data_IF_065126922201
#
_entry.id   IF_065126922201
#
_cell.length_a   1.000
_cell.length_b   1.000
_cell.length_c   1.000
_cell.angle_alpha   90.00
_cell.angle_beta   90.00
_cell.angle_gamma   90.00
#
_symmetry.space_group_name_H-M   'P 1'
#
loop_
_entity.id
_entity.type
_entity.pdbx_description
1 polymer ?
#
# COMPACT_ATOMS: atom_id res chain seq x y z
N UNK A 1 7.56 -0.79 23.03
CA UNK A 1 7.19 0.13 22.16
C UNK A 1 5.72 0.82 21.73
N UNK A 2 5.67 1.75 22.37
CA UNK A 2 3.80 2.09 22.12
C UNK A 2 3.20 2.50 21.03
N UNK A 3 2.75 1.62 20.16
CA UNK A 3 2.52 2.16 19.00
C UNK A 3 1.15 3.05 19.18
N UNK A 4 1.19 4.10 19.07
CA UNK A 4 0.34 5.46 19.06
C UNK A 4 -0.98 5.35 17.86
N UNK A 5 -0.16 5.42 17.50
CA UNK A 5 -0.80 6.03 15.47
C UNK A 5 -0.67 4.99 14.39
N UNK A 6 -1.87 4.51 13.71
CA UNK A 6 -1.03 3.97 12.75
C UNK A 6 -1.94 4.11 11.41
N UNK A 7 -1.55 4.01 10.17
CA UNK A 7 -1.84 4.87 8.80
C UNK A 7 -1.61 3.29 7.91
N UNK A 8 -2.77 2.82 7.56
CA UNK A 8 -3.10 2.17 6.30
C UNK A 8 -2.85 2.77 4.86
N UNK A 9 -2.46 1.67 4.22
CA UNK A 9 -1.74 2.70 2.99
C UNK A 9 -2.28 1.49 2.10
N UNK A 10 -4.00 1.54 0.98
CA UNK A 10 -4.51 0.80 0.65
C UNK A 10 -4.40 1.33 -0.83
N UNK A 11 -5.13 0.93 -1.83
CA UNK A 11 -5.65 0.77 -3.11
C UNK A 11 -7.05 0.45 -3.68
N UNK A 12 -7.58 1.03 -4.68
CA UNK A 12 -8.75 0.63 -5.49
C UNK A 12 -8.90 1.46 -7.13
N UNK A 13 -9.37 0.47 -8.33
CA UNK A 13 -9.47 0.93 -9.09
C UNK A 13 -10.80 2.46 -9.16
N UNK A 14 -10.04 3.33 -9.93
CA UNK A 14 -11.34 4.57 -10.02
C UNK A 14 -10.62 5.64 -8.91
N UNK A 15 -11.23 6.97 -9.56
CA UNK A 15 -10.50 8.13 -8.45
C UNK A 15 -10.20 8.99 -9.26
N UNK A 16 -9.88 10.07 -8.77
CA UNK A 16 -8.41 10.82 -8.99
C UNK A 16 -7.76 11.26 -8.28
N UNK A 17 -7.73 10.69 -6.96
CA UNK A 17 -7.51 12.10 -5.64
C UNK A 17 -7.29 10.62 -5.02
N UNK A 18 -6.09 10.73 -3.95
CA UNK A 18 -5.97 10.19 -2.64
C UNK A 18 -7.06 10.59 -1.67
N UNK A 19 -7.54 9.75 -0.70
CA UNK A 19 -8.38 9.74 -0.11
C UNK A 19 -8.22 8.99 1.53
N UNK A 20 -8.41 10.02 2.49
CA UNK A 20 -8.08 9.76 4.04
C UNK A 20 -9.32 9.28 4.50
N UNK A 21 -9.35 8.37 5.27
CA UNK A 21 -10.37 8.02 5.67
C UNK A 21 -10.16 7.84 7.75
N UNK A 22 -11.15 8.23 8.09
CA UNK A 22 -11.11 8.13 9.46
C UNK A 22 -12.38 7.92 9.97
N UNK A 23 -12.17 7.55 11.13
CA UNK A 23 -13.66 6.64 11.75
C UNK A 23 -14.81 7.82 12.46
N UNK A 24 -14.56 9.35 12.19
CA UNK A 24 -15.13 10.19 12.12
C UNK A 24 -15.03 11.46 11.48
N UNK A 25 -14.33 11.18 10.40
CA UNK A 25 -14.04 12.39 9.65
C UNK A 25 -13.46 13.49 9.95
N UNK A 26 -12.23 13.17 11.08
CA UNK A 26 -11.58 14.71 12.11
C UNK A 26 -10.57 13.59 12.58
N UNK A 27 -9.67 13.70 12.47
CA UNK A 27 -8.54 13.77 13.14
C UNK A 27 -7.32 14.38 13.48
N UNK A 28 -6.35 14.68 14.33
CA UNK A 28 -4.79 15.10 13.86
C UNK A 28 -4.17 14.89 13.28
N UNK A 29 -4.13 13.21 13.33
CA UNK A 29 -3.39 12.15 12.44
C UNK A 29 -3.42 12.59 10.58
N UNK A 30 -4.76 12.43 10.26
CA UNK A 30 -6.12 12.37 9.10
C UNK A 30 -5.74 14.26 8.62
N UNK A 31 -5.38 15.05 9.86
CA UNK A 31 -5.54 16.76 9.26
C UNK A 31 -3.66 16.54 8.88
N UNK A 32 -2.85 16.44 9.43
CA UNK A 32 -1.66 16.35 9.70
C UNK A 32 -1.33 15.35 7.97
N UNK A 33 -1.85 14.49 7.60
CA UNK A 33 -1.47 13.55 6.65
C UNK A 33 -1.81 14.55 5.22
N UNK A 34 -3.01 14.84 5.45
CA UNK A 34 -3.64 15.72 4.26
C UNK A 34 -2.81 17.03 4.07
N UNK A 35 -2.21 17.49 5.15
CA UNK A 35 -1.34 19.03 5.07
C UNK A 35 0.46 18.49 4.40
N UNK A 36 0.34 17.08 4.76
CA UNK A 36 1.99 16.82 3.96
C UNK A 36 2.00 16.51 2.58
N UNK A 37 0.68 15.74 1.99
CA UNK A 37 0.50 15.75 0.54
C UNK A 37 0.12 16.95 -0.22
N UNK A 38 -0.57 18.21 0.46
CA UNK A 38 -1.11 19.20 0.07
C UNK A 38 0.55 19.90 -0.27
N UNK A 39 1.31 19.93 0.57
CA UNK A 39 2.85 20.74 0.61
C UNK A 39 3.83 19.93 -0.44
N UNK A 40 3.36 18.59 -1.10
CA UNK A 40 3.75 18.19 -2.19
C UNK A 40 2.91 18.33 -3.61
N UNK A 41 2.16 18.88 -3.44
CA UNK A 41 1.14 19.37 -4.48
C UNK A 41 0.05 17.92 -4.85
N UNK A 42 -0.31 17.09 -3.77
CA UNK A 42 -1.68 16.43 -3.90
C UNK A 42 -2.97 16.60 -2.94
N UNK A 43 -3.71 16.83 -3.39
CA UNK A 43 -4.95 17.21 -2.93
C UNK A 43 -5.63 15.66 -2.49
N UNK A 44 -5.57 15.44 -0.98
CA UNK A 44 -6.57 14.35 -0.33
C UNK A 44 -7.64 15.18 -0.06
N UNK A 45 -8.26 14.34 -0.09
CA UNK A 45 -10.36 14.18 0.97
C UNK A 45 -9.90 13.46 2.21
N UNK A 46 -10.74 13.95 3.65
CA UNK A 46 -10.54 13.55 4.70
C UNK A 46 -12.06 13.49 4.53
N UNK A 47 -12.50 11.80 4.64
CA UNK A 47 -13.60 11.00 5.24
C UNK A 47 -14.07 10.38 5.97
N UNK A 48 -15.14 10.31 6.49
CA UNK A 48 -16.13 9.55 7.31
C UNK A 48 -16.04 7.92 7.14
N UNK A 49 -16.34 7.07 8.06
CA UNK A 49 -16.37 5.75 7.78
C UNK A 49 -15.44 4.75 7.41
N UNK A 50 -14.06 5.07 7.73
CA UNK A 50 -12.73 3.97 7.66
C UNK A 50 -13.62 2.61 8.27
N UNK A 51 -13.29 1.73 7.55
CA UNK A 51 -12.92 -0.26 7.60
C UNK A 51 -12.79 -0.22 9.03
N UNK A 52 -14.02 -0.40 10.02
CA UNK A 52 -13.80 -1.30 11.51
C UNK A 52 -12.87 -2.52 11.62
N UNK A 53 -12.21 -3.34 10.37
CA UNK A 53 -11.80 -3.78 10.57
C UNK A 53 -10.35 -3.71 10.81
N UNK A 54 -9.84 -2.42 10.02
CA UNK A 54 -8.64 -2.05 10.31
C UNK A 54 -7.94 -1.75 11.54
N UNK A 55 -8.98 -1.46 12.49
CA UNK A 55 -8.93 -1.35 13.66
C UNK A 55 -8.41 -2.69 15.10
N UNK A 56 -8.66 -3.61 14.11
CA UNK A 56 -8.83 -4.76 14.77
C UNK A 56 -7.62 -5.35 14.55
N UNK A 57 -7.23 -5.25 13.02
CA UNK A 57 -5.88 -5.56 12.55
C UNK A 57 -5.19 -5.04 13.19
N UNK A 58 -4.65 -3.52 13.30
CA UNK A 58 -3.59 -2.81 13.73
C UNK A 58 -3.32 -3.54 15.29
N UNK A 59 -4.56 -3.44 16.11
CA UNK A 59 -4.26 -4.62 17.52
C UNK A 59 -3.56 -5.53 17.29
N UNK A 60 -4.37 -6.17 16.43
CA UNK A 60 -3.64 -7.80 16.33
C UNK A 60 -2.39 -7.65 16.10
N UNK A 61 -1.49 -6.55 14.95
CA UNK A 61 -0.22 -7.03 14.80
C UNK A 61 0.52 -6.08 15.70
N UNK A 62 0.15 -5.11 16.37
CA UNK A 62 0.78 -4.60 17.20
C UNK A 62 1.02 -5.13 18.89
N UNK A 63 -0.03 -5.78 19.31
CA UNK A 63 -0.59 -6.40 20.71
C UNK A 63 -0.76 -4.96 21.21
N UNK A 64 -2.08 -4.41 20.80
CA UNK A 64 -1.92 -2.72 21.61
C UNK A 64 -3.21 -2.45 20.52
N UNK A 65 -4.13 -1.67 21.52
CA UNK A 65 -5.17 -1.02 20.79
C UNK A 65 -4.63 0.29 20.51
N UNK A 66 -4.57 0.90 19.05
CA UNK A 66 -3.72 1.81 18.55
C UNK A 66 -4.60 3.28 18.90
N UNK A 67 -3.97 4.51 19.33
CA UNK A 67 -4.64 5.56 19.71
C UNK A 67 -5.80 5.85 18.36
N UNK A 68 -5.10 6.26 17.50
CA UNK A 68 -5.99 6.68 15.91
C UNK A 68 -5.42 5.26 15.18
N UNK A 69 -5.97 5.14 14.27
CA UNK A 69 -6.01 4.37 13.08
C UNK A 69 -6.69 5.35 12.04
N UNK A 70 -5.57 5.70 10.86
CA UNK A 70 -6.18 6.58 9.74
C UNK A 70 -6.16 5.07 8.30
N UNK A 71 -7.08 5.32 7.39
CA UNK A 71 -6.69 4.68 5.96
C UNK A 71 -6.23 6.03 4.72
N UNK A 72 -5.21 5.36 4.64
CA UNK A 72 -4.89 6.45 3.14
C UNK A 72 -5.05 5.40 1.89
N UNK A 73 -6.57 5.91 1.16
CA UNK A 73 -6.82 4.91 -0.11
C UNK A 73 -5.92 5.83 -1.50
N UNK A 74 -5.26 4.97 -2.25
CA UNK A 74 -4.54 5.63 -3.46
C UNK A 74 -5.89 4.91 -4.35
N UNK A 75 -6.11 6.35 -5.39
CA UNK A 75 -6.52 6.07 -6.50
C UNK A 75 -5.84 5.35 -7.39
N UNK A 76 -5.77 4.78 -8.69
CA UNK A 76 -5.38 4.31 -9.79
C UNK A 76 -5.28 5.84 -10.63
N UNK A 77 -4.35 5.84 -11.67
CA UNK A 77 -4.47 7.23 -12.61
C UNK A 77 -3.27 7.81 -12.27
N UNK A 78 -2.75 7.77 -11.37
CA UNK A 78 -1.29 8.54 -11.06
C UNK A 78 -0.34 8.09 -11.80
N UNK A 79 1.04 8.76 -12.15
CA UNK A 79 1.73 8.26 -12.38
C UNK A 79 3.14 7.13 -11.27
N UNK A 80 3.65 5.86 -11.81
CA UNK A 80 4.45 5.53 -10.95
C UNK A 80 5.44 6.48 -9.66
N UNK A 81 5.67 7.66 -10.79
CA UNK A 81 6.55 9.04 -9.65
C UNK A 81 5.55 9.76 -8.84
N UNK A 82 4.42 9.78 -9.07
CA UNK A 82 3.65 10.49 -8.34
C UNK A 82 3.07 9.64 -6.73
N UNK A 83 3.22 8.18 -7.14
CA UNK A 83 3.16 7.08 -5.79
C UNK A 83 4.40 7.45 -4.72
N UNK A 84 5.78 7.74 -5.69
CA UNK A 84 6.78 7.26 -4.81
C UNK A 84 7.13 8.61 -4.03
N UNK A 85 6.32 9.79 -4.78
CA UNK A 85 6.18 11.34 -4.09
C UNK A 85 5.60 10.99 -2.78
N UNK A 86 4.28 10.37 -3.21
CA UNK A 86 3.37 9.99 -1.64
C UNK A 86 4.11 9.34 -1.08
N UNK A 87 4.60 7.95 -1.04
CA UNK A 87 5.37 7.30 -0.03
C UNK A 87 6.86 8.48 0.57
N UNK A 88 7.26 9.47 0.16
CA UNK A 88 8.28 10.03 0.26
C UNK A 88 7.59 11.00 0.93
N UNK A 89 6.52 11.00 1.20
CA UNK A 89 5.95 12.05 2.23
C UNK A 89 5.62 12.09 3.58
N UNK A 90 5.16 10.38 3.44
CA UNK A 90 4.83 9.54 4.48
C UNK A 90 5.99 9.06 5.44
N UNK A 91 7.16 9.08 5.27
CA UNK A 91 8.63 9.47 5.88
C UNK A 91 8.55 10.13 7.16
N UNK A 92 8.31 11.01 6.91
CA UNK A 92 7.71 12.38 7.93
C UNK A 92 6.69 11.54 9.14
N UNK A 93 5.35 11.00 8.96
CA UNK A 93 5.28 10.19 9.97
C UNK A 93 5.66 9.17 10.50
N UNK A 94 6.77 8.48 9.64
CA UNK A 94 7.55 7.20 10.48
C UNK A 94 8.31 7.94 11.02
N UNK A 95 9.06 8.73 10.85
CA UNK A 95 9.92 9.72 12.10
C UNK A 95 9.68 9.49 13.18
N UNK A 96 8.42 9.89 13.30
CA UNK A 96 6.94 10.43 14.42
C UNK A 96 6.72 9.23 14.59
N UNK A 97 7.19 7.86 14.62
CA UNK A 97 6.72 7.10 15.60
C UNK A 97 5.70 6.14 15.05
N UNK A 98 5.00 6.66 14.06
CA UNK A 98 3.36 6.34 13.56
C UNK A 98 3.85 4.98 12.78
N UNK A 99 2.99 3.97 12.96
CA UNK A 99 3.40 2.53 12.05
C UNK A 99 2.44 2.69 10.73
N UNK A 100 3.31 2.49 10.04
CA UNK A 100 2.58 2.54 8.43
C UNK A 100 2.75 1.15 7.89
N UNK A 101 1.79 0.82 7.40
CA UNK A 101 0.84 -0.59 7.07
C UNK A 101 0.84 -0.56 5.61
N UNK A 102 1.39 -1.04 4.63
CA UNK A 102 0.78 -1.02 3.26
C UNK A 102 -0.07 -2.67 3.40
N UNK A 103 -1.41 -2.24 2.62
CA UNK A 103 -2.35 -3.18 2.43
C UNK A 103 -2.34 -3.57 0.88
N UNK A 104 -2.10 -4.84 0.12
CA UNK A 104 -2.67 -5.08 -0.99
C UNK A 104 -3.66 -5.90 -0.71
N UNK A 105 -4.32 -5.31 -1.18
CA UNK A 105 -6.01 -6.46 -1.67
C UNK A 105 -6.39 -6.54 -2.71
N UNK A 106 -5.64 -7.42 -3.36
CA UNK A 106 -6.16 -7.67 -4.37
C UNK A 106 -7.55 -8.86 -4.59
N UNK A 107 -8.45 -8.05 -5.41
CA UNK A 107 -9.54 -8.39 -5.70
C UNK A 107 -9.72 -9.63 -6.52
N UNK A 108 -9.85 -10.97 -5.93
CA UNK A 108 -9.97 -11.75 -6.54
C UNK A 108 -11.72 -11.56 -7.42
N UNK A 109 -11.14 -11.22 -8.93
CA UNK A 109 -12.05 -11.44 -9.96
C UNK A 109 -12.45 -12.82 -10.05
N UNK A 110 -13.88 -13.20 -10.19
CA UNK A 110 -14.55 -13.96 -10.70
C UNK A 110 -14.15 -15.14 -11.33
N UNK A 111 -13.42 -14.58 -12.09
CA UNK A 111 -12.99 -15.14 -13.78
C UNK A 111 -11.90 -16.24 -13.25
N UNK A 112 -11.24 -15.62 -12.65
CA UNK A 112 -9.79 -16.66 -11.99
C UNK A 112 -9.65 -18.23 -11.69
N UNK A 113 -11.12 -18.39 -10.87
CA UNK A 113 -11.81 -19.55 -10.46
C UNK A 113 -11.11 -21.38 -11.02
N UNK A 114 -11.39 -20.80 -12.64
CA UNK A 114 -11.44 -22.40 -13.11
C UNK A 114 -10.19 -23.02 -13.91
N UNK A 115 -8.61 -22.16 -13.13
CA UNK A 115 -7.86 -22.95 -13.72
C UNK A 115 -6.39 -22.50 -12.30
N UNK A 116 -6.88 -22.76 -11.67
CA UNK A 116 -5.79 -22.76 -10.05
C UNK A 116 -5.34 -24.23 -9.91
N UNK A 117 -4.00 -24.02 -9.71
CA UNK A 117 -3.86 -25.69 -9.28
C UNK A 117 -4.76 -26.49 -7.65
N UNK A 118 -5.09 -27.56 -8.32
CA UNK A 118 -5.52 -28.53 -6.74
C UNK A 118 -4.85 -28.23 -5.42
N UNK A 119 -3.08 -28.48 -5.75
CA UNK A 119 -2.00 -28.47 -4.54
C UNK A 119 -2.16 -27.03 -4.10
N UNK A 120 -2.03 -26.75 -3.18
CA UNK A 120 -1.88 -25.60 -2.38
C UNK A 120 -0.30 -24.60 -2.09
N UNK A 121 0.41 -25.74 -2.39
CA UNK A 121 1.84 -25.32 -2.57
C UNK A 121 1.90 -24.75 -3.82
N UNK A 122 1.84 -25.19 -4.25
CA UNK A 122 1.75 -24.95 -6.08
C UNK A 122 1.13 -23.47 -5.73
N UNK A 123 -0.27 -23.38 -5.56
CA UNK A 123 -0.20 -22.05 -5.54
C UNK A 123 0.71 -21.25 -5.01
N UNK A 124 1.03 -21.03 -4.22
CA UNK A 124 1.37 -20.00 -2.83
C UNK A 124 2.69 -20.09 -3.41
N UNK A 125 3.42 -20.92 -4.97
CA UNK A 125 4.53 -20.89 -5.08
C UNK A 125 4.57 -19.56 -6.39
N UNK A 126 3.01 -20.01 -7.33
CA UNK A 126 2.58 -19.06 -7.86
C UNK A 126 2.44 -17.65 -7.70
N UNK A 127 2.05 -17.77 -6.85
CA UNK A 127 1.23 -16.25 -6.25
C UNK A 127 2.40 -15.66 -5.48
N UNK A 128 3.86 -16.31 -4.90
CA UNK A 128 4.78 -15.74 -4.55
C UNK A 128 5.48 -15.02 -5.77
N UNK A 129 5.63 -15.98 -6.97
CA UNK A 129 6.30 -15.44 -7.86
C UNK A 129 5.93 -14.15 -8.34
N UNK A 130 4.77 -14.51 -8.69
CA UNK A 130 3.47 -13.23 -9.32
C UNK A 130 4.05 -11.92 -8.38
N UNK A 131 3.57 -12.09 -7.40
CA UNK A 131 4.05 -10.76 -6.26
C UNK A 131 5.83 -10.48 -6.53
N UNK A 132 6.47 -11.03 -6.53
CA UNK A 132 8.01 -10.86 -6.80
C UNK A 132 8.26 -10.15 -8.55
N UNK A 133 7.67 -10.43 -9.21
CA UNK A 133 7.41 -9.98 -10.69
C UNK A 133 6.77 -8.28 -10.87
N UNK A 134 5.58 -8.11 -9.23
CA UNK A 134 5.12 -6.77 -9.04
C UNK A 134 6.10 -6.51 -8.36
N UNK A 135 6.91 -6.55 -7.76
CA UNK A 135 7.50 -5.81 -6.76
C UNK A 135 8.83 -5.45 -8.01
N UNK A 136 9.10 -6.09 -8.62
CA UNK A 136 10.70 -6.13 -9.88
C UNK A 136 10.05 -4.54 -10.85
N UNK A 137 8.60 -5.16 -11.31
CA UNK A 137 8.09 -3.78 -12.18
C UNK A 137 7.69 -2.48 -11.34
N UNK A 138 7.45 -2.32 -9.19
CA UNK A 138 7.32 -1.22 -9.22
C UNK A 138 8.74 -0.45 -9.17
N UNK A 139 9.76 -1.60 -8.58
CA UNK A 139 11.31 -1.16 -8.57
C UNK A 139 11.85 -0.25 -10.11
N UNK A 140 11.48 -1.05 -11.23
CA UNK A 140 12.04 -0.97 -12.44
C UNK A 140 11.45 0.44 -12.94
N UNK A 141 10.13 0.53 -12.64
CA UNK A 141 9.24 1.64 -12.84
C UNK A 141 10.08 2.99 -13.22
N UNK A 142 10.94 3.59 -11.78
CA UNK A 142 11.49 4.65 -11.82
C UNK A 142 12.56 4.59 -12.93
N UNK A 143 13.52 3.77 -13.56
CA UNK A 143 14.54 3.18 -14.23
C UNK A 143 13.94 4.05 -15.57
N UNK A 144 12.67 2.58 -16.08
CA UNK A 144 12.02 3.02 -17.60
C UNK A 144 11.37 4.93 -17.84
N UNK A 145 10.94 5.11 -16.56
CA UNK A 145 10.77 6.76 -16.58
C UNK A 145 11.70 7.42 -17.25
N UNK A 146 12.78 6.63 -16.32
CA UNK A 146 13.97 7.98 -17.05
C UNK A 146 14.33 7.48 -18.43
N UNK A 147 14.13 7.00 -18.69
CA UNK A 147 14.16 6.96 -20.60
C UNK A 147 13.32 7.53 -21.13
N UNK A 148 11.94 6.97 -20.78
CA UNK A 148 10.99 7.35 -21.47
C UNK A 148 10.20 8.56 -21.21
N UNK A 149 10.60 9.52 -19.96
CA UNK A 149 10.72 10.87 -19.78
C UNK A 149 10.88 12.09 -20.47
N UNK A 150 12.15 11.29 -21.12
CA UNK A 150 12.74 12.24 -22.49
C UNK A 150 11.72 12.39 -23.96
N UNK A 151 10.45 11.56 -23.84
CA UNK A 151 9.40 11.56 -24.79
C UNK A 151 7.85 11.96 -23.96
N UNK A 152 8.07 12.63 -22.95
CA UNK A 152 6.67 13.23 -22.49
C UNK A 152 5.63 12.47 -22.30
N UNK A 153 5.96 11.91 -21.82
CA UNK A 153 4.03 10.96 -21.78
C UNK A 153 4.62 9.97 -20.21
N UNK A 154 4.06 10.33 -19.18
CA UNK A 154 4.03 9.73 -17.71
C UNK A 154 2.54 8.56 -18.12
N UNK A 155 3.22 7.20 -18.50
CA UNK A 155 1.97 6.60 -18.13
C UNK A 155 1.46 5.99 -16.86
N UNK A 156 0.00 6.63 -16.70
CA UNK A 156 -0.57 6.23 -15.52
C UNK A 156 -0.74 4.90 -15.25
N UNK A 157 -0.71 4.65 -13.68
CA UNK A 157 -0.82 3.03 -12.96
C UNK A 157 -2.00 3.07 -13.33
N UNK A 158 -2.64 1.76 -13.46
CA UNK A 158 -4.11 1.16 -13.49
C UNK A 158 -3.98 -0.12 -12.58
N UNK A 159 -3.12 -0.77 -12.32
CA UNK A 159 -2.86 -1.83 -11.30
C UNK A 159 -3.03 -1.08 -9.48
N UNK A 160 -3.82 -1.48 -9.28
CA UNK A 160 -4.16 -1.06 -7.98
C UNK A 160 -2.88 -1.73 -6.90
N UNK A 161 -2.52 -2.66 -7.13
CA UNK A 161 -1.34 -3.22 -6.18
C UNK A 161 -0.16 -2.18 -6.33
N UNK A 162 0.00 -2.06 -7.72
CA UNK A 162 1.59 -1.77 -8.37
C UNK A 162 1.30 0.22 -7.74
N UNK A 163 0.39 0.33 -7.29
CA UNK A 163 0.15 1.57 -6.31
C UNK A 163 0.01 1.54 -5.47
N UNK A 164 0.11 0.28 -4.37
CA UNK A 164 0.83 0.28 -3.34
C UNK A 164 1.86 0.20 -3.03
N UNK A 165 2.84 -0.82 -4.05
CA UNK A 165 4.18 -1.18 -4.21
C UNK A 165 4.93 -0.07 -4.43
N UNK A 166 4.48 0.83 -5.17
CA UNK A 166 5.72 2.35 -5.94
C UNK A 166 5.39 2.93 -4.20
N UNK A 167 4.22 3.14 -3.72
CA UNK A 167 4.78 4.23 -2.73
C UNK A 167 5.23 3.35 -1.49
N UNK A 168 5.41 1.96 -1.13
CA UNK A 168 6.05 0.89 -0.27
C UNK A 168 7.46 0.79 -0.64
N UNK A 169 7.80 1.31 -1.85
CA UNK A 169 9.15 0.86 -2.15
C UNK A 169 9.74 2.28 -1.84
N UNK A 170 9.35 3.64 -2.18
CA UNK A 170 9.74 4.69 -1.49
C UNK A 170 10.10 5.21 -0.37
N UNK A 171 8.64 4.44 0.60
CA UNK A 171 9.01 4.88 2.01
C UNK A 171 9.99 3.81 2.70
N UNK A 172 10.51 2.20 2.00
CA UNK A 172 11.25 1.64 2.04
C UNK A 172 13.02 2.36 1.76
N UNK A 173 12.93 3.50 1.19
CA UNK A 173 14.42 4.20 0.92
C UNK A 173 14.69 4.23 -0.39
N UNK A 174 13.94 3.28 -1.29
CA UNK A 174 14.07 2.48 -3.05
C UNK A 174 14.88 1.42 -2.74
N UNK A 175 14.95 0.65 -1.73
CA UNK A 175 15.49 -0.60 -1.30
C UNK A 175 14.60 -1.57 -1.55
N UNK A 176 15.53 -2.59 -2.16
CA UNK A 176 14.55 -4.18 -2.38
C UNK A 176 14.08 -4.27 -0.98
N UNK A 177 12.46 -4.74 -0.77
CA UNK A 177 12.15 -5.65 0.71
C UNK A 177 12.51 -6.65 0.49
N UNK A 178 12.72 -6.96 1.83
CA UNK A 178 12.83 -8.70 2.19
C UNK A 178 11.57 -8.92 2.53
N UNK A 179 11.31 -10.39 2.38
CA UNK A 179 9.99 -11.45 2.66
C UNK A 179 10.35 -11.84 3.96
N UNK A 180 9.57 -10.65 5.39
CA UNK A 180 9.47 -11.15 6.30
C UNK A 180 8.83 -12.64 6.75
N UNK A 181 7.75 -12.39 6.46
CA UNK A 181 6.68 -13.62 6.59
C UNK A 181 6.17 -14.23 5.13
N UNK A 182 5.34 -15.42 5.11
CA UNK A 182 4.72 -16.06 4.04
C UNK A 182 3.98 -17.12 5.32
N UNK A 183 2.37 -17.33 4.92
CA UNK A 183 1.62 -18.07 5.26
C UNK A 183 0.51 -18.37 3.77
N UNK A 184 0.28 -19.89 3.93
CA UNK A 184 -1.25 -20.40 3.59
C UNK A 184 -1.91 -20.24 4.55
N UNK A 185 -3.45 -19.18 4.31
CA UNK A 185 -3.83 -19.31 5.27
C UNK A 185 -5.12 -20.56 5.27
N UNK A 186 -5.42 -21.30 4.22
CA UNK A 186 -6.10 -22.39 4.37
C UNK A 186 -6.02 -23.23 2.73
N UNK A 187 -7.01 -24.16 2.70
CA UNK A 187 -7.16 -24.96 1.18
C UNK A 187 -8.17 -23.94 0.58
N UNK A 188 -8.80 -23.03 0.53
CA UNK A 188 -9.16 -22.08 -0.01
C UNK A 188 -8.54 -21.06 -0.29
N UNK A 189 -7.27 -20.71 -0.67
CA UNK A 189 -6.92 -19.99 -1.74
C UNK A 189 -6.18 -18.69 -1.04
N UNK A 190 -6.33 -18.15 0.16
CA UNK A 190 -5.59 -17.08 0.67
C UNK A 190 -4.05 -17.20 0.99
N UNK A 191 -3.28 -16.96 0.64
CA UNK A 191 -1.64 -16.43 1.12
C UNK A 191 -1.41 -15.24 1.35
N UNK A 192 -0.93 -14.94 2.79
CA UNK A 192 -0.33 -13.90 3.07
C UNK A 192 1.14 -13.48 2.96
N UNK A 193 1.43 -12.75 2.64
CA UNK A 193 2.93 -12.28 2.77
C UNK A 193 3.43 -10.96 2.67
N UNK A 194 4.33 -10.35 4.29
CA UNK A 194 4.82 -9.22 4.75
C UNK A 194 6.09 -9.30 4.17
N UNK A 195 6.44 -8.13 3.69
CA UNK A 195 7.71 -7.80 3.14
C UNK A 195 7.79 -6.30 4.02
N UNK A 196 8.85 -6.32 4.14
CA UNK A 196 9.53 -4.69 5.32
C UNK A 196 10.94 -4.78 5.02
N UNK A 197 11.44 -3.65 5.39
CA UNK A 197 13.05 -3.33 5.42
C UNK A 197 13.75 -3.32 6.43
N UNK A 198 14.42 -4.33 6.86
CA UNK A 198 15.04 -4.00 8.15
C UNK A 198 16.13 -3.66 8.07
N UNK A 199 16.35 -2.47 8.67
CA UNK A 199 17.57 -1.58 8.85
C UNK A 199 18.74 -2.58 9.47
#
# INVERSE_FOLDING_TARGET
MQVGNVTFITSRKGGDKPEIFHQCGKGLLAERLQSLMADRGFQATIEGGRDPGLESLAASMTGVAPEEVIELRLNTGMTSDDYRQIGHCLEALREQGILLICLDQKEQGASEINHQPHDAYIRNLIQQWEHEQLWLQAMSGGSLAGRRARRGQDVPVADPTLCVLNTAFSLGGLKAPQRVFGFALNEDSHSLAGYGWMQ
#
